data_IF_845302809394
#
_entry.id   IF_845302809394
#
_cell.length_a   1.000
_cell.length_b   1.000
_cell.length_c   1.000
_cell.angle_alpha   90.00
_cell.angle_beta   90.00
_cell.angle_gamma   90.00
#
_symmetry.space_group_name_H-M   'P 1'
#
loop_
_entity.id
_entity.type
_entity.pdbx_description
1 polymer ?
#
# COMPACT_ATOMS: atom_id res chain seq x y z
N UNK A 1 -6.73 -41.50 28.69
CA UNK A 1 -6.49 -39.78 27.69
C UNK A 1 -6.28 -38.63 28.81
N UNK A 2 -5.03 -37.89 28.46
CA UNK A 2 -4.57 -36.93 29.62
C UNK A 2 -5.31 -36.18 29.92
N UNK A 3 -5.58 -35.80 31.12
CA UNK A 3 -5.96 -34.81 32.23
C UNK A 3 -5.08 -33.49 32.09
N UNK A 4 -4.18 -33.91 31.42
CA UNK A 4 -3.34 -32.45 31.21
C UNK A 4 -3.34 -31.78 30.24
N UNK A 5 -4.21 -32.60 29.36
CA UNK A 5 -4.45 -31.71 28.18
C UNK A 5 -6.30 -31.68 28.41
N UNK A 6 -6.80 -31.89 28.99
CA UNK A 6 -7.88 -31.18 29.35
C UNK A 6 -8.09 -30.09 30.29
N UNK A 7 -6.93 -30.01 31.76
CA UNK A 7 -6.87 -28.78 32.41
C UNK A 7 -6.34 -27.95 31.30
N UNK A 8 -5.45 -27.87 30.15
CA UNK A 8 -4.53 -26.88 29.43
C UNK A 8 -6.07 -26.43 28.21
N UNK A 9 -6.75 -26.96 28.13
CA UNK A 9 -8.37 -26.41 27.38
C UNK A 9 -8.78 -25.57 28.27
N UNK A 10 -9.50 -26.50 29.60
CA UNK A 10 -9.96 -25.59 30.76
C UNK A 10 -9.17 -24.26 31.13
N UNK A 11 -8.09 -23.85 30.68
CA UNK A 11 -7.34 -22.74 31.10
C UNK A 11 -7.60 -21.22 29.90
N UNK A 12 -7.86 -21.69 28.84
CA UNK A 12 -8.29 -20.33 28.13
C UNK A 12 -9.51 -19.90 28.48
N UNK A 13 -9.85 -19.25 29.61
CA UNK A 13 -10.94 -18.32 29.67
C UNK A 13 -10.64 -16.70 29.15
N UNK A 14 -11.88 -17.20 28.41
CA UNK A 14 -12.17 -16.28 27.37
C UNK A 14 -12.07 -14.93 27.80
N UNK A 15 -11.12 -14.15 27.56
CA UNK A 15 -10.79 -12.94 28.01
C UNK A 15 -11.85 -12.08 26.92
N UNK A 16 -12.97 -11.37 28.16
CA UNK A 16 -13.78 -10.47 27.19
C UNK A 16 -13.23 -9.26 26.67
N UNK A 17 -12.44 -9.36 25.09
CA UNK A 17 -11.84 -8.13 25.06
C UNK A 17 -13.00 -6.79 24.58
N UNK A 18 -12.47 -5.67 25.03
CA UNK A 18 -13.50 -4.90 24.84
C UNK A 18 -12.97 -4.02 23.48
N UNK A 19 -12.37 -4.14 22.94
CA UNK A 19 -11.95 -3.88 21.23
C UNK A 19 -11.81 -4.96 20.53
N UNK A 20 -12.06 -4.85 19.21
CA UNK A 20 -11.93 -5.88 17.78
C UNK A 20 -10.65 -6.71 17.91
N UNK A 21 -10.31 -7.64 18.20
CA UNK A 21 -8.84 -8.73 18.05
C UNK A 21 -7.70 -8.61 16.74
N UNK A 22 -8.19 -7.78 16.13
CA UNK A 22 -7.56 -7.84 14.93
C UNK A 22 -7.89 -5.96 14.29
N UNK A 23 -6.77 -5.75 13.61
CA UNK A 23 -6.40 -4.24 13.33
C UNK A 23 -7.75 -3.85 12.09
N UNK A 24 -8.03 -2.77 11.99
CA UNK A 24 -9.04 -1.86 10.67
C UNK A 24 -9.36 -2.57 9.83
N UNK A 25 -8.08 -2.30 9.37
CA UNK A 25 -7.72 -2.64 7.82
C UNK A 25 -8.20 -4.06 7.36
N UNK A 26 -8.50 -5.33 8.29
CA UNK A 26 -8.75 -6.71 7.47
C UNK A 26 -9.87 -6.24 7.84
N UNK A 27 -10.45 -6.32 8.85
CA UNK A 27 -12.24 -5.73 8.76
C UNK A 27 -12.65 -4.87 7.52
N UNK A 28 -11.93 -3.89 7.32
CA UNK A 28 -12.64 -3.06 6.02
C UNK A 28 -12.35 -3.77 5.04
N UNK A 29 -11.20 -4.39 4.56
CA UNK A 29 -11.35 -5.34 3.25
C UNK A 29 -12.07 -6.66 3.24
N UNK A 30 -13.11 -7.26 4.21
CA UNK A 30 -14.09 -8.03 4.60
C UNK A 30 -15.26 -7.12 3.70
N UNK A 31 -15.14 -5.69 4.80
CA UNK A 31 -16.81 -4.99 4.29
C UNK A 31 -16.34 -4.22 3.12
N UNK A 32 -15.36 -3.95 2.58
CA UNK A 32 -15.49 -4.12 0.93
C UNK A 32 -15.60 -4.63 -0.08
N UNK A 33 -15.30 -6.28 0.09
CA UNK A 33 -15.63 -7.24 -0.50
C UNK A 33 -17.18 -7.29 -0.28
N UNK A 34 -17.94 -6.86 1.02
CA UNK A 34 -19.78 -7.14 1.06
C UNK A 34 -20.03 -6.26 0.14
N UNK A 35 -19.38 -4.78 0.04
CA UNK A 35 -20.27 -3.66 -1.10
C UNK A 35 -19.83 -4.28 -2.54
N UNK A 36 -18.16 -4.54 -2.64
CA UNK A 36 -18.28 -5.41 -4.53
C UNK A 36 -19.35 -5.99 -4.79
N UNK A 37 -19.77 -6.91 -3.43
CA UNK A 37 -20.24 -8.19 -4.04
C UNK A 37 -22.29 -7.99 -3.97
N UNK A 38 -22.22 -6.97 -3.26
CA UNK A 38 -23.88 -6.86 -3.06
C UNK A 38 -23.88 -5.48 -3.18
N UNK A 39 -23.41 -4.63 -3.96
CA UNK A 39 -22.77 -2.76 -4.22
C UNK A 39 -23.92 -1.66 -3.18
N UNK A 40 -24.00 -2.45 -1.78
CA UNK A 40 -24.72 -1.87 -0.55
C UNK A 40 -25.77 -2.64 -0.15
N UNK A 41 -26.61 -3.34 -0.85
CA UNK A 41 -27.50 -3.73 -0.76
C UNK A 41 -27.40 -5.38 1.17
N UNK A 42 -28.53 -5.66 1.14
CA UNK A 42 -27.99 -6.68 1.85
C UNK A 42 -27.76 -8.14 1.57
N UNK A 43 -26.72 -8.84 2.00
CA UNK A 43 -25.56 -9.89 0.59
C UNK A 43 -26.21 -11.72 1.60
N UNK A 44 -26.50 -12.52 0.89
CA UNK A 44 -26.63 -14.09 1.56
C UNK A 44 -25.30 -14.35 2.49
N UNK A 45 -25.26 -14.64 3.09
CA UNK A 45 -23.94 -15.15 3.88
C UNK A 45 -22.70 -16.19 3.12
N UNK A 46 -23.67 -17.20 2.75
CA UNK A 46 -23.93 -18.41 2.23
C UNK A 46 -22.88 -18.21 0.85
N UNK A 47 -23.66 -17.46 0.06
CA UNK A 47 -23.40 -16.72 -1.14
C UNK A 47 -22.02 -15.87 -1.29
N UNK A 48 -21.91 -15.46 -0.47
CA UNK A 48 -20.95 -14.11 -0.88
C UNK A 48 -19.75 -15.38 -0.37
N UNK A 49 -19.89 -16.00 0.81
CA UNK A 49 -18.53 -16.99 1.18
C UNK A 49 -18.41 -17.85 0.31
N UNK A 50 -19.18 -18.39 -1.19
CA UNK A 50 -18.69 -19.52 -1.96
C UNK A 50 -18.11 -18.35 -2.75
N UNK A 51 -18.50 -17.49 -3.04
CA UNK A 51 -17.73 -16.05 -4.39
C UNK A 51 -16.16 -15.43 -3.65
N UNK A 52 -16.21 -15.85 -2.40
CA UNK A 52 -14.93 -15.70 -1.86
C UNK A 52 -14.10 -16.77 -1.57
N UNK A 53 -14.88 -17.56 -1.74
CA UNK A 53 -13.59 -19.09 -2.05
C UNK A 53 -13.32 -19.51 -0.60
N UNK A 54 -14.30 -18.96 0.10
CA UNK A 54 -13.80 -19.70 1.91
C UNK A 54 -15.41 -19.67 2.37
N UNK A 55 -15.15 -20.72 3.39
CA UNK A 55 -16.20 -21.75 3.85
C UNK A 55 -16.37 -20.65 4.87
N UNK A 56 -17.29 -19.94 5.18
CA UNK A 56 -17.96 -19.55 6.44
C UNK A 56 -17.98 -19.64 7.93
N UNK A 57 -17.75 -21.13 8.27
CA UNK A 57 -17.27 -21.94 9.10
C UNK A 57 -16.72 -22.00 9.79
N UNK A 58 -14.99 -21.53 8.72
CA UNK A 58 -14.03 -21.59 9.33
C UNK A 58 -13.50 -20.82 9.94
N UNK A 59 -12.55 -20.64 11.26
CA UNK A 59 -12.59 -19.78 12.33
C UNK A 59 -12.17 -18.97 12.20
N UNK A 60 -10.93 -18.61 10.60
CA UNK A 60 -10.45 -17.67 9.88
C UNK A 60 -11.95 -16.30 10.22
N UNK A 61 -12.81 -16.75 9.11
CA UNK A 61 -14.23 -16.57 8.53
C UNK A 61 -15.04 -15.95 9.56
N UNK A 62 -15.45 -16.48 10.10
CA UNK A 62 -15.71 -16.35 11.79
C UNK A 62 -15.22 -15.18 12.51
N UNK A 63 -14.14 -15.14 12.44
CA UNK A 63 -13.25 -14.33 13.26
C UNK A 63 -12.92 -12.60 12.69
N UNK A 64 -13.13 -12.63 11.21
CA UNK A 64 -14.00 -11.45 10.15
C UNK A 64 -15.03 -10.90 10.50
N UNK A 65 -15.89 -12.28 10.35
CA UNK A 65 -17.51 -11.21 10.88
C UNK A 65 -17.60 -10.69 12.19
N UNK A 66 -16.79 -11.56 13.06
CA UNK A 66 -17.10 -10.81 14.60
C UNK A 66 -16.44 -9.15 14.42
N UNK A 67 -14.99 -9.24 13.80
CA UNK A 67 -14.30 -8.15 14.11
C UNK A 67 -14.67 -7.02 13.39
N UNK A 68 -15.17 -7.15 11.72
CA UNK A 68 -15.98 -5.90 11.44
C UNK A 68 -17.71 -5.88 12.27
N UNK A 69 -18.39 -6.92 12.95
CA UNK A 69 -19.22 -6.02 13.77
C UNK A 69 -18.86 -5.47 14.90
N UNK A 70 -18.06 -5.73 15.27
CA UNK A 70 -17.10 -5.04 16.28
C UNK A 70 -16.97 -3.78 16.06
N UNK A 71 -16.07 -3.56 14.96
CA UNK A 71 -15.81 -2.27 14.57
C UNK A 71 -17.08 -1.22 13.68
N UNK A 72 -18.33 -2.16 13.65
CA UNK A 72 -19.83 -1.16 13.42
C UNK A 72 -19.99 -1.25 11.80
N UNK A 73 -19.30 -1.84 10.87
CA UNK A 73 -19.04 -2.48 9.43
C UNK A 73 -20.07 -3.09 8.84
N UNK A 74 -20.50 -4.29 9.71
CA UNK A 74 -21.69 -4.58 9.53
C UNK A 74 -22.69 -5.05 10.26
N UNK A 75 -23.78 -4.99 9.92
CA UNK A 75 -24.90 -6.07 10.96
C UNK A 75 -25.40 -7.44 10.16
N UNK A 76 -25.36 -8.25 11.43
CA UNK A 76 -25.40 -9.73 11.27
C UNK A 76 -24.29 -10.18 11.71
N UNK A 77 -24.49 -11.10 12.65
CA UNK A 77 -23.31 -11.93 13.62
C UNK A 77 -22.53 -13.24 12.86
N UNK A 78 -21.95 -14.22 13.59
CA UNK A 78 -21.86 -15.50 12.51
C UNK A 78 -22.49 -16.22 12.27
N UNK A 79 -23.69 -16.45 13.51
CA UNK A 79 -25.08 -17.13 13.16
C UNK A 79 -26.20 -16.76 12.49
N UNK A 80 -25.94 -15.30 11.51
CA UNK A 80 -26.65 -14.73 10.89
C UNK A 80 -26.82 -15.53 9.28
N UNK A 81 -27.66 -15.43 9.17
CA UNK A 81 -27.74 -16.41 7.56
C UNK A 81 -27.80 -14.99 5.85
N UNK A 82 -27.85 -13.89 6.85
CA UNK A 82 -27.59 -12.71 6.25
C UNK A 82 -26.48 -11.21 6.33
N UNK A 83 -25.71 -10.56 5.76
CA UNK A 83 -24.83 -9.33 6.04
C UNK A 83 -25.31 -8.63 5.52
N UNK A 84 -25.19 -6.81 6.34
CA UNK A 84 -25.30 -5.91 5.62
C UNK A 84 -24.51 -5.28 6.41
N UNK A 85 -23.77 -4.05 5.24
CA UNK A 85 -23.03 -3.05 5.81
C UNK A 85 -23.93 -1.77 6.19
N UNK A 86 -23.11 -1.09 7.68
CA UNK A 86 -23.81 -0.38 8.66
C UNK A 86 -23.58 0.88 7.73
N UNK A 87 -24.66 2.25 7.41
CA UNK A 87 -24.50 3.58 7.14
C UNK A 87 -23.16 3.97 7.28
N UNK A 88 -22.52 4.08 7.93
CA UNK A 88 -20.74 4.00 7.92
C UNK A 88 -19.53 3.36 7.88
N UNK A 89 -20.54 1.96 7.84
CA UNK A 89 -19.80 0.66 6.57
C UNK A 89 -19.79 1.25 5.99
N UNK A 90 -21.13 1.57 5.03
CA UNK A 90 -21.15 1.98 3.30
C UNK A 90 -19.93 3.13 3.38
N UNK A 91 -20.38 4.03 3.42
CA UNK A 91 -19.80 5.19 3.88
C UNK A 91 -17.63 5.09 3.69
N UNK A 92 -17.58 3.68 4.86
CA UNK A 92 -16.28 3.33 4.88
C UNK A 92 -15.37 2.84 3.24
N UNK A 93 -16.40 2.41 2.25
CA UNK A 93 -16.01 0.99 1.59
C UNK A 93 -16.63 1.88 0.24
N UNK A 94 -17.69 2.94 0.11
CA UNK A 94 -18.00 3.19 -1.11
C UNK A 94 -17.16 3.95 -2.24
N UNK A 95 -16.88 3.76 -3.35
CA UNK A 95 -15.89 4.17 -4.29
C UNK A 95 -16.69 5.85 -4.66
N UNK A 96 -18.02 5.97 -4.44
CA UNK A 96 -18.42 7.15 -4.38
C UNK A 96 -18.43 8.43 -3.78
N UNK A 97 -18.33 8.02 -2.55
CA UNK A 97 -17.91 8.50 -1.47
C UNK A 97 -16.69 9.79 -1.60
N UNK A 98 -17.01 10.83 -1.21
CA UNK A 98 -15.80 12.04 -1.06
C UNK A 98 -14.49 11.64 -0.15
N UNK A 99 -13.59 11.76 -0.58
CA UNK A 99 -12.29 11.47 0.40
C UNK A 99 -12.09 11.98 1.60
N UNK A 100 -12.89 13.03 1.63
CA UNK A 100 -13.06 13.56 3.25
C UNK A 100 -14.27 12.83 4.40
N UNK A 101 -15.30 12.68 3.16
CA UNK A 101 -16.35 11.75 3.92
C UNK A 101 -16.04 10.46 4.36
N UNK A 102 -15.31 9.71 3.56
CA UNK A 102 -14.57 8.27 3.90
C UNK A 102 -13.76 8.50 4.61
N UNK A 103 -12.63 9.13 4.85
CA UNK A 103 -11.71 8.95 5.71
C UNK A 103 -12.49 9.23 7.03
N UNK A 104 -13.82 10.05 7.57
CA UNK A 104 -14.18 10.35 8.78
C UNK A 104 -14.99 9.48 8.82
N UNK A 105 -15.66 8.60 8.64
CA UNK A 105 -16.34 6.88 8.37
C UNK A 105 -15.22 6.03 8.87
N UNK A 106 -14.06 5.99 8.45
CA UNK A 106 -12.81 5.64 8.86
C UNK A 106 -12.19 5.70 10.44
N UNK A 107 -12.18 6.72 10.30
CA UNK A 107 -11.66 7.56 11.78
C UNK A 107 -12.90 7.21 12.71
N UNK A 108 -13.79 7.33 12.29
CA UNK A 108 -15.20 7.23 13.50
C UNK A 108 -14.69 5.77 13.69
N UNK A 109 -15.02 4.89 13.06
CA UNK A 109 -15.05 3.55 13.32
C UNK A 109 -14.35 2.73 13.77
N UNK A 110 -12.64 2.84 13.49
CA UNK A 110 -11.62 2.36 13.80
C UNK A 110 -10.63 3.22 15.40
N UNK A 111 -11.44 3.90 15.73
CA UNK A 111 -10.91 4.99 16.55
C UNK A 111 -11.93 5.56 17.70
N UNK A 112 -13.16 6.64 17.03
CA UNK A 112 -13.71 7.24 17.81
C UNK A 112 -14.97 6.48 18.81
N UNK A 113 -16.04 5.27 17.76
CA UNK A 113 -16.71 4.27 18.46
C UNK A 113 -16.38 3.08 19.17
N UNK A 114 -14.94 3.14 19.46
CA UNK A 114 -14.46 1.88 20.46
C UNK A 114 -13.62 2.56 21.21
N UNK A 115 -14.87 2.88 22.42
CA UNK A 115 -14.72 3.42 24.03
C UNK A 115 -12.48 3.74 24.23
N UNK A 116 -11.96 2.19 24.23
CA UNK A 116 -10.82 2.17 24.96
C UNK A 116 -9.90 3.25 23.82
N UNK A 117 -10.00 3.14 22.33
CA UNK A 117 -9.24 3.76 21.75
C UNK A 117 -9.71 5.40 21.45
N UNK A 118 -10.88 5.74 21.76
CA UNK A 118 -11.67 7.09 21.90
C UNK A 118 -10.55 7.95 23.07
N UNK A 119 -10.53 7.06 24.35
CA UNK A 119 -10.11 7.84 25.30
C UNK A 119 -8.41 7.57 25.00
N UNK A 120 -8.00 6.56 24.86
CA UNK A 120 -6.31 6.99 23.94
C UNK A 120 -5.82 7.81 23.39
N UNK A 121 -6.85 8.28 22.52
CA UNK A 121 -7.00 8.83 21.27
C UNK A 121 -6.96 10.58 21.74
N UNK A 122 -7.59 11.13 22.17
CA UNK A 122 -7.64 11.73 23.47
C UNK A 122 -6.97 12.67 24.50
N UNK A 123 -6.54 11.34 25.03
CA UNK A 123 -5.45 11.78 26.04
C UNK A 123 -3.82 12.38 25.52
N UNK A 124 -4.07 11.54 24.12
CA UNK A 124 -2.32 11.79 23.66
C UNK A 124 -2.38 12.50 22.41
N UNK A 125 -3.64 13.40 22.48
CA UNK A 125 -4.02 14.24 20.86
C UNK A 125 -3.10 15.81 21.18
N UNK A 126 -2.26 15.60 20.55
CA UNK A 126 -1.11 16.92 19.92
C UNK A 126 0.01 16.51 20.79
N UNK A 127 0.44 15.52 21.25
CA UNK A 127 1.71 14.90 22.06
C UNK A 127 2.54 13.95 20.94
N UNK A 128 3.68 13.84 21.44
CA UNK A 128 4.92 12.48 20.81
C UNK A 128 4.11 11.17 21.24
N UNK A 129 4.19 10.69 20.42
CA UNK A 129 3.81 9.18 20.76
C UNK A 129 4.90 8.45 21.66
N UNK A 130 4.02 8.55 23.01
CA UNK A 130 5.38 7.98 24.34
C UNK A 130 5.91 6.48 23.74
N UNK A 131 6.23 6.03 24.81
CA UNK A 131 6.80 4.63 24.28
C UNK A 131 5.94 3.56 24.99
N UNK A 132 5.93 2.41 23.85
CA UNK A 132 4.89 1.18 24.02
C UNK A 132 4.17 1.07 25.76
N UNK A 133 5.20 0.53 26.67
CA UNK A 133 5.02 0.82 28.01
C UNK A 133 4.16 1.45 28.64
N UNK A 134 4.19 2.89 28.30
CA UNK A 134 3.70 4.37 29.17
C UNK A 134 2.46 3.76 28.47
N UNK A 135 2.19 3.63 27.13
CA UNK A 135 0.51 3.49 26.36
C UNK A 135 0.04 1.94 27.12
N UNK A 136 0.42 1.37 27.34
CA UNK A 136 -0.10 0.14 28.44
C UNK A 136 -1.05 0.44 30.00
N UNK A 137 0.17 1.46 29.95
CA UNK A 137 -0.09 1.72 31.40
C UNK A 137 -1.22 2.27 31.31
N UNK A 138 -1.25 3.57 30.20
CA UNK A 138 -2.75 4.93 30.16
C UNK A 138 -3.87 3.97 29.76
N UNK A 139 -3.45 2.46 28.86
CA UNK A 139 -4.76 1.39 28.50
C UNK A 139 -5.07 1.04 29.90
N UNK A 140 -4.29 0.32 30.74
CA UNK A 140 -4.52 -0.45 31.85
C UNK A 140 -5.38 1.06 32.89
N UNK A 141 -4.75 2.07 32.99
CA UNK A 141 -5.55 3.23 34.05
C UNK A 141 -6.73 3.52 33.15
N UNK A 142 -7.57 3.31 31.31
CA UNK A 142 -8.18 3.59 31.33
C UNK A 142 -9.58 2.33 31.52
N UNK A 143 -9.12 0.82 32.18
CA UNK A 143 -9.77 -0.22 32.59
C UNK A 143 -9.54 -1.19 31.56
N UNK A 144 -8.62 -1.23 30.97
CA UNK A 144 -7.98 -2.46 30.12
C UNK A 144 -7.53 -3.51 31.36
N UNK A 145 -7.57 -4.86 31.18
CA UNK A 145 -6.65 -5.76 32.35
C UNK A 145 -5.65 -5.62 31.60
N UNK A 146 -4.26 -6.03 32.32
CA UNK A 146 -2.76 -5.74 31.65
C UNK A 146 -2.58 -6.67 30.82
N UNK A 147 -3.34 -8.00 30.53
CA UNK A 147 -2.52 -8.85 29.14
C UNK A 147 -3.66 -8.13 28.29
N UNK A 148 -4.60 -7.49 28.45
CA UNK A 148 -5.33 -7.17 26.98
C UNK A 148 -4.99 -5.73 26.81
N UNK A 149 -4.54 -4.59 27.80
CA UNK A 149 -4.13 -3.21 27.59
C UNK A 149 -2.76 -3.66 26.24
N UNK A 150 -1.70 -4.56 26.22
CA UNK A 150 -0.40 -4.99 25.40
C UNK A 150 -1.70 -4.95 24.35
N UNK A 151 -2.42 -5.96 23.78
CA UNK A 151 -3.25 -6.19 22.68
C UNK A 151 -4.11 -4.20 22.11
N UNK A 152 -4.39 -3.87 23.08
CA UNK A 152 -5.34 -2.98 22.68
C UNK A 152 -4.12 -1.81 22.48
N UNK A 153 -3.33 -1.80 22.84
CA UNK A 153 -2.40 -0.21 22.37
C UNK A 153 -1.50 -0.78 20.67
N UNK A 154 -1.20 -2.36 21.00
CA UNK A 154 -0.69 -2.37 19.20
C UNK A 154 -1.99 -2.70 18.42
N UNK A 155 -3.06 -2.81 18.57
CA UNK A 155 -4.51 -2.66 17.84
C UNK A 155 -4.54 -1.35 17.32
N UNK A 156 -4.49 0.05 18.27
CA UNK A 156 -4.91 1.40 18.60
C UNK A 156 -3.49 1.92 17.46
N UNK A 157 -2.39 1.91 17.81
CA UNK A 157 -1.42 2.07 16.77
C UNK A 157 -1.44 1.71 15.68
N UNK A 158 -1.67 0.75 15.01
CA UNK A 158 -2.29 0.23 13.74
C UNK A 158 -3.39 0.63 13.37
N UNK A 159 -4.06 1.20 14.04
CA UNK A 159 -5.21 1.83 13.31
C UNK A 159 -4.90 2.91 13.27
N UNK A 160 -4.41 3.85 14.08
CA UNK A 160 -4.08 5.48 13.99
C UNK A 160 -3.29 6.00 12.63
N UNK A 161 -2.10 4.84 12.59
CA UNK A 161 -1.33 4.90 11.32
C UNK A 161 -2.45 4.39 9.72
N UNK A 162 -3.11 3.37 10.42
CA UNK A 162 -4.06 2.90 9.11
C UNK A 162 -4.80 4.62 8.47
N UNK A 163 -5.25 5.26 9.69
CA UNK A 163 -6.45 5.86 9.21
C UNK A 163 -5.89 7.12 9.63
N UNK A 164 -4.60 7.70 9.29
CA UNK A 164 -3.71 8.69 8.95
C UNK A 164 -3.70 9.77 10.08
N UNK A 165 -3.66 9.02 11.46
CA UNK A 165 -3.96 10.30 12.59
C UNK A 165 -2.79 10.08 13.06
N UNK A 166 -1.56 9.28 12.56
CA UNK A 166 -0.12 9.43 13.11
C UNK A 166 0.92 9.50 12.21
N UNK A 167 1.56 10.38 12.72
CA UNK A 167 2.55 11.31 11.73
C UNK A 167 3.78 11.77 11.86
N UNK A 168 4.93 11.45 11.00
CA UNK A 168 6.37 11.87 11.81
C UNK A 168 6.70 13.44 11.60
N UNK A 169 6.43 14.08 13.18
CA UNK A 169 6.91 15.38 12.56
C UNK A 169 8.35 15.66 13.58
N UNK A 170 8.78 16.20 12.69
CA UNK A 170 10.69 16.40 13.46
C UNK A 170 11.40 15.21 13.64
N UNK A 171 11.08 14.16 13.10
CA UNK A 171 11.54 12.94 13.63
C UNK A 171 11.13 11.84 14.48
N UNK A 172 9.97 12.54 15.10
CA UNK A 172 9.02 11.65 16.18
C UNK A 172 7.93 11.60 15.68
N UNK A 173 7.35 9.96 15.87
CA UNK A 173 5.58 9.47 15.36
C UNK A 173 4.63 10.95 16.90
N UNK A 174 3.92 11.89 15.96
CA UNK A 174 2.73 12.27 16.57
C UNK A 174 1.08 11.92 16.31
N UNK A 175 0.70 11.61 17.15
CA UNK A 175 -0.91 11.95 17.54
C UNK A 175 -1.38 13.39 16.84
N UNK A 176 -2.39 13.33 15.79
CA UNK A 176 -2.64 14.35 15.18
C UNK A 176 -4.30 14.42 15.09
N UNK A 177 -5.27 15.54 15.31
CA UNK A 177 -6.58 15.57 15.53
C UNK A 177 -7.17 14.99 14.18
N UNK A 178 -8.21 14.58 13.72
CA UNK A 178 -9.26 14.49 12.61
C UNK A 178 -8.89 15.82 11.86
N UNK A 179 -9.10 16.81 12.07
CA UNK A 179 -8.88 18.22 10.93
C UNK A 179 -7.61 18.05 10.50
N UNK A 180 -6.01 18.38 11.31
CA UNK A 180 -5.23 18.14 10.42
C UNK A 180 -4.90 16.52 9.43
N UNK A 181 -5.40 15.82 9.81
CA UNK A 181 -5.67 14.32 8.75
C UNK A 181 -6.40 14.48 7.17
N UNK A 182 -7.73 15.36 7.64
CA UNK A 182 -8.38 15.75 6.82
C UNK A 182 -8.02 16.11 5.76
N UNK A 183 -7.59 17.81 6.09
CA UNK A 183 -6.60 18.69 5.54
C UNK A 183 -5.97 18.17 4.68
N UNK A 184 -4.98 17.19 4.67
CA UNK A 184 -4.19 16.51 3.84
C UNK A 184 -5.19 15.87 2.42
N UNK A 185 -5.95 15.81 2.51
CA UNK A 185 -7.06 15.13 1.59
C UNK A 185 -7.70 16.42 0.69
N UNK A 186 -7.41 16.31 -0.39
CA UNK A 186 -8.38 17.05 -1.26
C UNK A 186 -9.68 17.58 -0.98
N UNK A 187 -10.45 18.51 -0.65
CA UNK A 187 -11.04 19.47 -0.19
C UNK A 187 -12.62 18.60 -1.03
N UNK A 188 -13.87 18.33 -0.38
CA UNK A 188 -14.71 17.64 -1.34
C UNK A 188 -15.14 19.14 -2.46
N UNK A 189 -14.97 18.58 -3.53
CA UNK A 189 -15.53 19.61 -4.24
C UNK A 189 -16.79 19.91 -4.61
N UNK A 190 -17.61 20.72 -4.05
CA UNK A 190 -18.98 21.25 -4.25
C UNK A 190 -18.96 22.09 -6.21
N UNK A 191 -19.41 21.12 -7.01
CA UNK A 191 -19.14 20.63 -8.70
C UNK A 191 -19.49 22.61 -9.33
N UNK A 192 -18.07 23.66 -9.36
CA UNK A 192 -18.36 24.50 -9.92
C UNK A 192 -17.25 24.91 -10.65
N UNK A 193 -17.57 25.18 -12.32
CA UNK A 193 -16.11 25.02 -12.68
C UNK A 193 -15.06 26.70 -12.84
N UNK A 194 -14.23 26.60 -13.24
CA UNK A 194 -13.01 27.56 -13.57
C UNK A 194 -12.41 27.93 -12.32
N UNK A 195 -10.81 28.28 -12.17
CA UNK A 195 -9.86 28.95 -12.92
C UNK A 195 -8.47 28.18 -12.51
N UNK A 196 -7.71 28.13 -13.51
CA UNK A 196 -6.11 27.34 -13.52
C UNK A 196 -5.72 28.92 -12.81
N UNK A 197 -4.59 28.81 -12.14
CA UNK A 197 -3.13 29.06 -11.75
C UNK A 197 -2.34 28.29 -11.21
N UNK A 198 -1.09 28.11 -11.62
CA UNK A 198 0.12 27.41 -11.27
C UNK A 198 1.11 28.21 -10.35
N UNK A 199 1.33 27.57 -9.53
CA UNK A 199 3.04 27.60 -9.08
C UNK A 199 3.43 26.67 -8.25
N UNK A 200 4.27 25.95 -8.56
CA UNK A 200 5.30 25.61 -7.40
C UNK A 200 5.24 25.02 -5.94
N UNK A 201 5.62 24.24 -5.33
CA UNK A 201 7.12 23.19 -5.15
C UNK A 201 6.55 22.06 -3.83
N UNK A 202 7.03 20.72 -4.51
CA UNK A 202 7.60 19.98 -3.25
C UNK A 202 6.45 19.27 -2.39
N UNK A 203 5.68 18.03 -2.90
CA UNK A 203 5.45 17.10 -1.67
C UNK A 203 5.00 16.05 -3.29
N UNK A 204 5.36 14.60 -2.27
CA UNK A 204 4.78 12.94 -3.46
C UNK A 204 3.34 13.49 -3.17
N UNK A 205 2.72 14.34 -4.42
CA UNK A 205 1.44 13.95 -4.75
C UNK A 205 1.33 12.76 -5.99
N UNK A 206 0.32 12.05 -5.26
CA UNK A 206 -0.12 10.61 -6.04
C UNK A 206 -0.79 11.02 -7.32
N UNK A 207 0.53 10.49 -8.38
CA UNK A 207 0.50 10.46 -9.78
C UNK A 207 -1.03 9.73 -10.20
N UNK A 208 -2.33 10.38 -10.56
CA UNK A 208 -2.91 9.16 -11.34
C UNK A 208 -2.68 9.19 -12.61
N UNK A 209 -2.40 8.10 -13.39
CA UNK A 209 -2.75 7.85 -14.80
C UNK A 209 -3.61 9.12 -16.10
N UNK A 210 -4.62 9.44 -15.27
CA UNK A 210 -4.91 10.58 -15.94
C UNK A 210 -4.41 12.23 -15.92
N UNK A 211 -3.81 11.92 -15.04
CA UNK A 211 -3.14 13.88 -14.91
C UNK A 211 -1.48 13.29 -14.92
N UNK A 212 -1.31 12.08 -14.80
CA UNK A 212 0.26 11.61 -15.28
C UNK A 212 0.48 12.25 -16.32
N UNK A 213 1.70 13.56 -16.25
CA UNK A 213 2.27 13.64 -17.29
C UNK A 213 3.33 13.06 -17.63
N UNK A 214 2.60 12.01 -18.59
CA UNK A 214 3.80 10.95 -19.14
C UNK A 214 4.91 11.00 -19.67
N UNK A 215 4.95 12.32 -20.37
CA UNK A 215 6.15 12.92 -20.99
C UNK A 215 7.25 13.16 -20.37
N UNK A 216 7.32 13.55 -18.90
CA UNK A 216 8.03 13.86 -17.82
C UNK A 216 7.99 12.63 -16.91
N UNK A 217 7.37 11.59 -16.92
CA UNK A 217 7.17 10.60 -16.00
C UNK A 217 8.37 9.40 -16.00
N UNK A 218 9.02 9.05 -14.97
CA UNK A 218 9.90 7.16 -15.31
C UNK A 218 8.78 6.72 -14.28
N UNK A 219 8.43 5.70 -15.09
CA UNK A 219 7.75 4.41 -14.10
C UNK A 219 9.00 4.13 -13.73
N UNK A 220 8.80 3.13 -12.59
CA UNK A 220 9.58 2.36 -11.50
C UNK A 220 8.94 1.47 -10.91
N UNK A 221 9.25 0.03 -12.07
CA UNK A 221 8.64 -1.49 -11.89
C UNK A 221 9.86 -2.05 -10.94
N UNK A 222 9.44 -2.52 -9.46
CA UNK A 222 10.50 -3.47 -8.72
C UNK A 222 9.84 -4.37 -7.75
N UNK A 223 10.12 -5.47 -7.46
CA UNK A 223 9.77 -6.24 -6.46
C UNK A 223 8.95 -6.18 -5.37
N UNK A 224 7.30 -5.99 -5.48
CA UNK A 224 6.44 -5.17 -4.19
C UNK A 224 6.29 -6.83 -3.56
N UNK A 225 6.50 -6.15 -2.11
CA UNK A 225 6.28 -7.15 -0.90
C UNK A 225 5.23 -6.45 0.17
N UNK A 226 4.70 -7.53 1.07
CA UNK A 226 3.82 -6.60 2.41
C UNK A 226 4.90 -5.75 2.60
N UNK A 227 4.04 -4.77 3.67
CA UNK A 227 4.53 -4.10 4.21
C UNK A 227 5.94 -4.85 5.08
N UNK A 228 6.61 -4.12 5.72
CA UNK A 228 7.63 -4.62 6.42
C UNK A 228 8.87 -5.79 5.61
N UNK A 229 8.17 -6.12 4.55
CA UNK A 229 8.96 -7.13 3.73
C UNK A 229 10.37 -6.87 2.95
N UNK A 230 11.26 -7.71 3.28
CA UNK A 230 12.73 -7.69 2.79
C UNK A 230 12.51 -7.02 1.05
N UNK A 231 11.89 -7.43 0.64
CA UNK A 231 11.55 -6.97 -1.19
C UNK A 231 11.13 -5.40 -0.78
N UNK A 232 10.08 -4.83 0.43
CA UNK A 232 10.10 -3.50 0.35
C UNK A 232 10.91 -2.77 0.56
N UNK A 233 11.76 -3.13 1.79
CA UNK A 233 12.85 -2.30 2.76
C UNK A 233 13.87 -2.32 1.13
N UNK A 234 14.25 -2.95 0.87
CA UNK A 234 14.76 -3.37 -0.85
C UNK A 234 14.48 -1.96 -2.20
N UNK A 235 13.38 -2.56 -2.36
CA UNK A 235 12.20 -1.36 -2.97
C UNK A 235 12.68 0.43 -2.79
N UNK A 236 12.58 0.05 -1.29
CA UNK A 236 12.80 1.58 -0.82
C UNK A 236 13.99 2.35 -1.01
N UNK A 237 15.06 1.12 -0.24
CA UNK A 237 15.99 1.54 -0.73
C UNK A 237 17.10 2.23 -1.69
N UNK A 238 16.49 0.94 -3.10
CA UNK A 238 17.01 1.51 -4.43
C UNK A 238 16.20 2.23 -5.11
N UNK A 239 14.90 2.75 -4.90
CA UNK A 239 14.03 3.98 -4.94
C UNK A 239 14.63 5.40 -4.69
N UNK A 240 14.79 5.32 -3.24
CA UNK A 240 15.80 6.43 -2.49
C UNK A 240 17.16 6.65 -2.63
N UNK A 241 17.77 5.66 -2.52
CA UNK A 241 19.15 6.22 -2.61
C UNK A 241 19.91 5.92 -4.44
N UNK A 242 18.92 5.66 -4.96
CA UNK A 242 19.84 4.97 -6.50
C UNK A 242 19.02 5.88 -7.94
N UNK A 243 17.63 5.47 -8.07
CA UNK A 243 16.73 6.14 -8.61
C UNK A 243 16.40 7.19 -8.76
N UNK A 244 16.01 7.88 -7.73
CA UNK A 244 15.06 9.03 -7.53
C UNK A 244 17.25 10.17 -7.62
N UNK A 245 17.61 9.94 -6.99
CA UNK A 245 18.93 10.89 -7.11
C UNK A 245 19.52 10.82 -8.65
N UNK A 246 19.57 9.33 -9.48
CA UNK A 246 20.09 9.71 -10.71
C UNK A 246 19.18 10.41 -11.42
N UNK A 247 17.89 10.56 -11.53
CA UNK A 247 16.74 11.14 -12.17
C UNK A 247 16.41 12.80 -11.75
N UNK A 248 17.36 13.24 -11.09
CA UNK A 248 17.14 14.81 -10.45
C UNK A 248 17.88 15.28 -11.56
N UNK A 249 18.69 15.38 -12.32
CA UNK A 249 19.12 15.84 -13.05
C UNK A 249 18.57 16.04 -14.76
N UNK A 250 17.24 15.21 -14.71
CA UNK A 250 16.45 14.95 -16.01
C UNK A 250 15.17 15.90 -15.77
N UNK A 251 14.94 16.38 -14.49
CA UNK A 251 13.69 16.59 -14.58
C UNK A 251 12.60 15.67 -14.68
N UNK A 252 12.61 14.74 -14.22
CA UNK A 252 11.59 13.51 -14.35
C UNK A 252 11.50 13.35 -12.96
N UNK A 253 10.23 13.14 -12.66
CA UNK A 253 9.44 12.49 -11.84
C UNK A 253 9.35 10.79 -11.51
N UNK A 254 9.52 10.82 -10.44
CA UNK A 254 9.49 8.89 -10.42
C UNK A 254 8.13 8.39 -10.08
N UNK A 255 7.16 7.00 -10.45
CA UNK A 255 6.06 6.45 -9.92
C UNK A 255 6.49 5.26 -10.31
N UNK A 256 6.75 5.07 -8.69
CA UNK A 256 6.54 3.58 -8.52
C UNK A 256 5.10 2.86 -8.28
N UNK A 257 5.00 1.40 -8.93
CA UNK A 257 3.80 0.97 -9.00
C UNK A 257 3.24 0.80 -8.21
N UNK A 258 3.36 0.50 -6.81
CA UNK A 258 2.87 0.45 -5.67
C UNK A 258 1.86 2.31 -4.88
N UNK A 259 2.54 3.26 -6.10
CA UNK A 259 2.36 4.43 -5.92
C UNK A 259 0.85 5.09 -6.52
N UNK A 260 0.58 3.96 -7.59
CA UNK A 260 -0.79 4.51 -8.34
C UNK A 260 -2.22 3.75 -7.85
N UNK A 261 -2.51 4.71 -6.92
CA UNK A 261 -3.48 4.42 -5.56
C UNK A 261 -5.16 5.09 -6.23
N UNK A 262 -5.71 4.29 -7.59
CA UNK A 262 -6.83 4.40 -7.49
C UNK A 262 -7.42 3.00 -7.91
N UNK A 263 -9.21 3.18 -7.68
CA UNK A 263 -10.10 2.07 -7.76
C UNK A 263 -10.15 1.85 -9.51
N UNK A 264 -10.12 0.46 -9.74
CA UNK A 264 -9.34 -0.21 -11.03
C UNK A 264 -9.23 -1.42 -11.05
N UNK A 265 -9.13 -2.01 -12.37
CA UNK A 265 -7.83 -3.46 -12.36
C UNK A 265 -6.87 -2.59 -12.41
N UNK A 266 -5.98 -2.74 -11.34
CA UNK A 266 -4.47 -2.63 -11.43
C UNK A 266 -4.05 -2.24 -12.42
N UNK A 267 -3.87 -3.73 -13.10
CA UNK A 267 -3.22 -4.04 -14.43
C UNK A 267 -3.51 -3.09 -15.42
N UNK A 268 -4.69 -2.58 -15.59
CA UNK A 268 -5.58 -1.19 -16.53
C UNK A 268 -3.74 0.00 -16.62
N UNK A 269 -3.91 0.45 -15.14
CA UNK A 269 -3.06 1.79 -15.05
C UNK A 269 -1.82 1.37 -14.87
N UNK A 270 -1.18 0.29 -14.55
CA UNK A 270 0.16 0.03 -14.97
C UNK A 270 0.54 -0.27 -15.91
N UNK A 271 -0.31 -1.21 -16.73
CA UNK A 271 -0.02 -1.19 -17.79
C UNK A 271 0.09 0.34 -18.74
N UNK A 272 -0.75 1.44 -18.38
CA UNK A 272 -0.80 2.90 -19.43
C UNK A 272 0.66 3.36 -18.52
N UNK A 273 1.15 2.97 -17.50
CA UNK A 273 2.45 3.58 -17.18
C UNK A 273 3.39 3.15 -18.18
N UNK A 274 3.34 1.57 -18.28
CA UNK A 274 4.28 1.08 -18.81
C UNK A 274 4.50 1.30 -20.37
N UNK A 275 3.52 1.96 -21.18
CA UNK A 275 3.23 2.02 -22.63
C UNK A 275 3.06 3.44 -22.80
N UNK A 276 3.21 4.10 -21.82
CA UNK A 276 3.08 5.76 -21.88
C UNK A 276 4.01 6.86 -21.77
N UNK A 277 4.66 5.98 -20.22
CA UNK A 277 6.04 7.06 -19.66
C UNK A 277 7.16 7.29 -20.51
N UNK A 278 7.80 8.14 -20.30
CA UNK A 278 8.99 8.64 -21.11
C UNK A 278 10.18 7.70 -20.55
N UNK A 279 10.21 7.02 -19.49
CA UNK A 279 11.47 6.24 -19.38
C UNK A 279 10.39 5.03 -18.43
N UNK A 280 11.11 3.91 -18.45
CA UNK A 280 10.53 2.83 -17.48
C UNK A 280 11.97 2.44 -16.62
N UNK A 281 12.15 2.61 -15.16
CA UNK A 281 13.09 1.81 -14.66
C UNK A 281 12.72 0.32 -14.33
N UNK A 282 13.45 -0.92 -14.62
CA UNK A 282 13.33 -1.97 -14.20
C UNK A 282 14.11 -2.47 -13.11
N UNK A 283 13.84 -3.03 -11.77
CA UNK A 283 14.71 -3.90 -10.83
C UNK A 283 14.43 -5.20 -10.97
N UNK A 284 15.40 -6.10 -11.29
CA UNK A 284 15.00 -7.39 -11.77
C UNK A 284 15.57 -8.64 -10.76
N UNK A 285 15.82 -7.91 -9.38
CA UNK A 285 15.86 -8.00 -7.98
C UNK A 285 15.15 -9.29 -7.55
N UNK A 286 15.36 -10.46 -6.84
CA UNK A 286 14.23 -11.38 -6.28
C UNK A 286 13.76 -12.64 -7.04
N UNK A 287 14.02 -12.04 -8.68
CA UNK A 287 13.30 -12.51 -9.67
C UNK A 287 11.53 -12.58 -9.54
N UNK A 288 11.12 -11.57 -9.15
CA UNK A 288 9.80 -11.81 -9.00
C UNK A 288 8.90 -11.37 -10.82
N UNK A 289 7.90 -12.75 -10.69
CA UNK A 289 7.05 -12.86 -12.10
C UNK A 289 6.69 -11.75 -12.46
N UNK A 290 6.43 -11.05 -12.05
CA UNK A 290 4.84 -9.67 -12.29
C UNK A 290 5.97 -8.56 -13.03
N UNK A 291 7.44 -8.70 -12.71
CA UNK A 291 8.70 -7.58 -12.70
C UNK A 291 8.73 -8.01 -14.29
N UNK A 292 9.15 -9.26 -14.67
CA UNK A 292 9.41 -9.92 -15.98
C UNK A 292 8.24 -9.66 -17.00
N UNK A 293 6.80 -9.77 -16.47
CA UNK A 293 5.70 -9.84 -16.93
C UNK A 293 5.92 -8.45 -17.74
N UNK A 294 5.72 -7.33 -16.47
CA UNK A 294 6.30 -5.66 -17.18
C UNK A 294 6.88 -5.16 -17.70
N UNK A 295 8.46 -6.08 -17.84
CA UNK A 295 9.47 -5.79 -18.43
C UNK A 295 9.47 -6.02 -20.34
N UNK A 296 8.19 -7.15 -20.54
CA UNK A 296 8.30 -7.91 -21.47
C UNK A 296 7.15 -6.83 -22.08
N UNK A 297 6.26 -6.47 -21.81
CA UNK A 297 5.43 -5.17 -22.21
C UNK A 297 5.97 -4.35 -22.77
N UNK A 298 6.94 -3.49 -21.96
CA UNK A 298 7.91 -2.76 -22.10
C UNK A 298 9.08 -3.11 -23.73
N UNK A 299 9.11 -3.78 -23.99
CA UNK A 299 9.76 -4.42 -24.56
C UNK A 299 8.90 -4.41 -26.00
N UNK A 300 7.81 -4.80 -26.23
CA UNK A 300 6.92 -4.50 -27.33
C UNK A 300 6.97 -3.51 -27.67
N UNK A 301 6.93 -2.56 -27.06
CA UNK A 301 6.58 -1.01 -26.94
C UNK A 301 8.03 -0.45 -27.81
N UNK A 302 9.23 -1.04 -27.54
CA UNK A 302 10.39 -0.38 -27.81
C UNK A 302 10.79 0.90 -27.58
N UNK A 303 10.38 1.55 -25.69
CA UNK A 303 10.51 2.36 -25.53
C UNK A 303 11.50 2.04 -24.45
N UNK A 304 12.08 3.80 -24.31
CA UNK A 304 13.22 3.87 -23.43
C UNK A 304 13.10 2.97 -22.05
N UNK A 305 13.82 2.09 -21.52
CA UNK A 305 14.49 1.35 -20.70
C UNK A 305 15.57 1.14 -20.14
N UNK A 306 15.57 0.82 -18.72
CA UNK A 306 17.04 0.54 -17.99
C UNK A 306 16.19 -0.06 -16.73
N UNK A 307 17.83 -0.92 -17.14
CA UNK A 307 17.53 -2.26 -16.31
C UNK A 307 18.27 -2.54 -15.07
N UNK A 308 17.75 -2.33 -13.87
CA UNK A 308 19.14 -2.99 -12.59
C UNK A 308 18.80 -4.15 -11.83
N UNK A 309 19.50 -4.05 -11.09
CA UNK A 309 19.56 -6.26 -10.34
C UNK A 309 20.52 -6.23 -9.23
N UNK A 310 20.29 -6.65 -8.40
CA UNK A 310 21.46 -6.75 -7.22
C UNK A 310 22.53 -7.82 -7.64
N UNK A 311 23.61 -7.56 -7.67
CA UNK A 311 24.69 -8.72 -7.83
C UNK A 311 24.71 -10.27 -7.22
N UNK A 312 23.28 -10.52 -6.21
CA UNK A 312 23.03 -11.72 -4.89
C UNK A 312 22.57 -12.68 -6.46
N UNK A 313 21.81 -11.93 -7.31
CA UNK A 313 20.22 -12.36 -7.82
C UNK A 313 21.09 -12.64 -9.44
N UNK A 314 21.08 -13.88 -10.24
CA UNK A 314 21.44 -13.87 -11.89
C UNK A 314 20.56 -13.30 -12.86
N UNK A 315 20.79 -12.89 -13.88
CA UNK A 315 20.33 -12.91 -14.81
C UNK A 315 19.57 -13.30 -15.60
N UNK A 316 18.35 -13.59 -15.73
CA UNK A 316 17.71 -15.11 -16.63
C UNK A 316 17.76 -14.84 -17.79
N UNK A 317 18.47 -15.99 -18.92
CA UNK A 317 19.31 -15.86 -19.85
C UNK A 317 18.65 -14.94 -21.16
N UNK A 318 17.87 -15.41 -20.94
CA UNK A 318 16.65 -14.58 -22.27
C UNK A 318 16.61 -13.06 -22.04
N UNK A 319 16.69 -12.08 -21.15
CA UNK A 319 16.97 -10.82 -21.50
C UNK A 319 18.62 -10.59 -20.53
N UNK A 320 19.74 -11.92 -20.39
CA UNK A 320 21.02 -11.39 -19.97
C UNK A 320 21.91 -10.24 -20.89
N UNK A 321 21.37 -10.63 -22.75
CA UNK A 321 21.57 -9.79 -23.71
C UNK A 321 22.11 -7.95 -23.61
N UNK A 322 20.93 -7.56 -22.47
CA UNK A 322 20.27 -6.70 -22.36
C UNK A 322 21.54 -6.07 -21.60
N UNK A 323 22.04 -4.58 -21.24
CA UNK A 323 22.94 -3.76 -20.54
C UNK A 323 21.73 -3.90 -19.23
N UNK A 324 21.89 -4.32 -18.28
CA UNK A 324 21.77 -4.42 -16.56
C UNK A 324 22.91 -3.76 -15.99
N UNK A 325 22.36 -2.92 -15.06
CA UNK A 325 23.36 -2.37 -13.91
C UNK A 325 23.35 -3.11 -12.86
N UNK A 326 24.49 -4.12 -12.30
CA UNK A 326 24.35 -5.05 -11.49
C UNK A 326 24.96 -4.38 -10.07
N UNK A 327 23.88 -3.67 -9.35
CA UNK A 327 24.12 -3.10 -7.86
C UNK A 327 24.69 -4.23 -6.62
N UNK A 328 25.83 -4.37 -6.47
CA UNK A 328 26.59 -4.73 -5.12
C UNK A 328 25.83 -4.31 -3.76
N UNK A 329 25.12 -5.14 -2.97
CA UNK A 329 24.38 -4.97 -2.00
C UNK A 329 24.66 -6.11 -0.74
N UNK A 330 25.51 -6.70 -0.98
CA UNK A 330 25.95 -7.67 -0.14
C UNK A 330 26.56 -7.26 1.21
N UNK A 331 27.61 -6.12 0.82
CA UNK A 331 27.65 -5.45 2.38
C UNK A 331 27.43 -3.84 2.59
N UNK A 332 27.51 -3.53 3.32
CA UNK A 332 27.39 -1.67 3.82
C UNK A 332 28.47 -1.46 3.38
N UNK A 333 29.74 -1.72 3.83
CA UNK A 333 31.22 -1.19 3.61
C UNK A 333 31.50 -1.44 1.99
N UNK A 334 30.75 -2.51 1.28
CA UNK A 334 30.77 -2.62 -0.15
C UNK A 334 29.95 -1.36 -1.15
N UNK A 335 28.81 -1.19 -0.51
CA UNK A 335 27.58 -0.89 -0.83
C UNK A 335 27.62 1.00 -0.81
N UNK A 336 28.04 1.57 0.65
CA UNK A 336 27.74 2.66 0.52
C UNK A 336 29.01 3.39 -0.37
N UNK A 337 30.70 3.49 -0.36
CA UNK A 337 31.41 3.81 -0.76
C UNK A 337 30.92 3.85 -3.03
N UNK A 338 30.08 3.23 -3.07
CA UNK A 338 29.58 2.61 -4.47
C UNK A 338 28.32 3.55 -4.89
N UNK A 339 27.54 3.95 -3.99
CA UNK A 339 26.68 4.97 -4.30
C UNK A 339 26.75 5.85 -5.05
N UNK A 340 27.63 6.83 -5.33
CA UNK A 340 27.24 7.82 -6.34
C UNK A 340 27.79 7.16 -7.66
N UNK A 341 29.09 5.98 -7.70
CA UNK A 341 28.92 5.43 -8.85
C UNK A 341 27.92 4.80 -9.31
N UNK A 342 26.71 4.25 -8.95
CA UNK A 342 25.54 3.38 -9.42
C UNK A 342 24.90 4.36 -9.99
N UNK A 343 24.67 5.71 -8.94
CA UNK A 343 24.29 6.92 -9.78
C UNK A 343 24.70 7.44 -10.90
N UNK A 344 25.74 7.81 -10.89
CA UNK A 344 26.24 8.06 -12.26
C UNK A 344 26.26 6.78 -13.63
N UNK A 345 26.07 5.52 -13.36
CA UNK A 345 25.43 4.65 -14.23
C UNK A 345 24.23 4.82 -14.36
N UNK A 346 23.35 4.90 -13.66
CA UNK A 346 21.80 4.76 -14.08
C UNK A 346 21.67 5.95 -14.92
N UNK A 347 22.80 6.90 -14.41
CA UNK A 347 22.29 8.66 -15.27
C UNK A 347 22.61 8.43 -16.65
N UNK A 348 23.92 7.40 -16.91
CA UNK A 348 24.58 7.31 -18.05
C UNK A 348 23.81 6.65 -19.06
N UNK A 349 23.45 5.45 -18.33
CA UNK A 349 22.00 4.59 -19.32
C UNK A 349 20.73 5.58 -19.41
N UNK A 350 20.49 6.04 -18.42
CA UNK A 350 19.25 6.99 -18.81
C UNK A 350 19.23 7.93 -19.76
N UNK A 351 20.51 8.49 -20.02
CA UNK A 351 20.74 9.80 -20.79
C UNK A 351 21.00 8.85 -22.21
N UNK A 352 21.75 7.75 -22.30
CA UNK A 352 21.22 6.51 -23.95
C UNK A 352 20.52 6.57 -23.89
N UNK A 353 19.27 5.82 -23.17
CA UNK A 353 18.26 5.37 -23.52
C UNK A 353 16.92 6.48 -24.31
N UNK A 354 17.42 7.47 -23.53
CA UNK A 354 16.42 9.22 -24.04
C UNK A 354 16.84 9.62 -25.05
N UNK A 355 18.34 9.84 -25.71
CA UNK A 355 18.58 10.18 -26.85
C UNK A 355 18.45 9.02 -28.01
N UNK A 356 18.67 8.16 -27.84
CA UNK A 356 18.24 6.84 -28.85
C UNK A 356 16.67 5.96 -28.62
N UNK A 357 15.60 7.01 -28.39
CA UNK A 357 14.92 5.86 -28.25
C UNK A 357 13.75 5.35 -28.74
N UNK A 358 14.48 5.65 -30.46
CA UNK A 358 13.60 4.40 -31.53
C UNK A 358 14.39 3.38 -31.72
N UNK A 359 15.78 3.20 -31.35
CA UNK A 359 17.06 2.28 -31.15
C UNK A 359 17.07 1.35 -30.17
N UNK A 360 15.93 1.21 -29.47
CA UNK A 360 15.63 0.46 -28.02
C UNK A 360 15.78 -1.23 -28.50
N UNK A 361 17.58 -1.53 -28.31
CA UNK A 361 17.82 -2.76 -28.55
C UNK A 361 16.87 -3.81 -27.43
N UNK A 362 15.87 -4.73 -27.74
CA UNK A 362 15.22 -5.74 -26.71
C UNK A 362 15.52 -7.26 -27.30
N UNK A 363 15.51 -8.08 -26.83
CA UNK A 363 15.33 -9.70 -27.20
C UNK A 363 14.40 -9.45 -28.41
N UNK A 364 13.06 -8.66 -28.28
CA UNK A 364 12.25 -8.98 -29.13
C UNK A 364 12.66 -7.79 -30.29
N UNK A 365 13.50 -6.99 -30.76
CA UNK A 365 13.78 -6.31 -31.84
C UNK A 365 14.53 -6.94 -32.08
N UNK A 366 15.68 -7.51 -31.71
CA UNK A 366 16.63 -8.49 -32.55
C UNK A 366 16.21 -9.50 -33.32
N UNK A 367 15.15 -10.01 -32.70
CA UNK A 367 14.74 -10.94 -34.13
C UNK A 367 13.31 -10.87 -34.88
N UNK A 368 12.93 -9.84 -34.27
CA UNK A 368 11.85 -8.77 -35.52
C UNK A 368 12.02 -7.43 -35.30
N UNK A 369 13.05 -6.94 -36.19
CA UNK A 369 13.44 -5.46 -36.38
C UNK A 369 12.07 -4.52 -36.30
N UNK A 370 11.32 -5.47 -37.10
CA UNK A 370 10.38 -3.99 -37.80
C UNK A 370 9.04 -4.12 -36.45
N UNK A 371 8.74 -4.95 -35.78
CA UNK A 371 7.93 -4.89 -34.67
C UNK A 371 7.82 -4.16 -33.75
N UNK A 372 7.14 -3.19 -33.52
CA UNK A 372 6.79 -2.54 -32.30
C UNK A 372 5.14 -2.43 -32.20
N UNK A 373 4.44 -2.60 -30.94
CA UNK A 373 3.47 -2.58 -30.72
C UNK A 373 2.76 -0.94 -30.37
N UNK A 374 1.43 -0.16 -31.21
CA UNK A 374 1.55 0.81 -30.96
C UNK A 374 0.49 0.95 -30.82
N UNK A 375 -0.15 2.10 -29.44
CA UNK A 375 -1.21 2.53 -29.29
C UNK A 375 -2.35 3.33 -30.24
N UNK A 376 -3.07 2.68 -30.66
CA UNK A 376 -3.69 3.36 -31.79
C UNK A 376 -4.91 4.47 -31.57
#
# INVERSE_FOLDING_TARGET
MNERVASEVARRKRIVRSFPAAPFEEPLAFAKQIFDFGSGETVQKLTLFDHLSKSPESGASRQLIINAGRYGLIKGGVQADKLELTPDGVRSVDPTMPPREQARARIKLAIEDIEIFAKLYDRLLGKALPAKAALVDAAAELGATKESAEEAVDTFILNLRFVGLMLTLSGAERIVSKDIALDKLPPSLDLAPAAVQTSTSGSASLVTAEHAQFSTTCFYITPIGSPESEQRKHSDLFLGSFVEPALASFGMSVVRADGIDKPGVITKQIIEYIVKSRLVIVDLSYHNPNVFYELAIRHMMRLPIVQIVRKSDPIPFDINQMRTIVIDTTDIFTLIPKIASYQSEISSQVRRALENADEVETPISTYFPQLRANLV
#
